data_IF_621631506240
#
_entry.id   IF_621631506240
#
_cell.length_a   1.000
_cell.length_b   1.000
_cell.length_c   1.000
_cell.angle_alpha   90.00
_cell.angle_beta   90.00
_cell.angle_gamma   90.00
#
_symmetry.space_group_name_H-M   'P 1'
#
loop_
_entity.id
_entity.type
_entity.pdbx_description
1 polymer ?
#
# COMPACT_ATOMS: atom_id res chain seq x y z
N UNK A 1 -19.90 -4.57 14.37
CA UNK A 1 -19.36 -4.78 13.09
C UNK A 1 -19.78 -3.51 12.11
N UNK A 2 -18.82 -2.60 10.87
CA UNK A 2 -18.93 -1.72 10.54
C UNK A 2 -18.74 -2.25 8.71
N UNK A 3 -19.57 -1.71 7.94
CA UNK A 3 -19.70 -2.03 6.09
C UNK A 3 -19.14 -0.68 6.07
N UNK A 4 -18.30 -0.52 5.10
CA UNK A 4 -17.79 0.84 4.18
C UNK A 4 -18.05 0.44 2.71
N UNK A 5 -18.47 1.35 1.96
CA UNK A 5 -18.38 1.15 1.04
C UNK A 5 -17.36 1.99 0.11
N UNK A 6 -16.53 1.03 -0.65
CA UNK A 6 -15.85 1.75 -1.61
C UNK A 6 -16.19 3.03 -2.24
N UNK A 7 -17.27 3.35 -2.81
CA UNK A 7 -17.76 4.55 -3.45
C UNK A 7 -17.93 5.84 -2.64
N UNK A 8 -17.79 5.34 -1.67
CA UNK A 8 -18.22 6.66 -0.21
C UNK A 8 -16.64 7.07 0.33
N UNK A 9 -15.15 6.19 -0.22
CA UNK A 9 -14.26 6.18 0.44
C UNK A 9 -13.32 7.23 -0.21
N UNK A 10 -13.38 8.41 0.40
CA UNK A 10 -12.47 9.72 0.02
C UNK A 10 -10.77 9.50 -0.59
N UNK A 11 -10.53 9.61 -1.31
CA UNK A 11 -8.72 9.56 -1.37
C UNK A 11 -8.21 10.72 -0.38
N UNK A 12 -6.68 10.05 0.35
CA UNK A 12 -6.36 11.45 0.94
C UNK A 12 -4.86 10.85 0.56
N UNK A 13 -4.07 12.20 0.96
CA UNK A 13 -2.50 12.12 0.11
C UNK A 13 -1.57 11.26 1.06
N UNK A 14 -1.23 10.56 0.47
CA UNK A 14 -0.36 9.39 0.98
C UNK A 14 1.10 9.95 1.13
N UNK A 15 1.44 10.04 2.19
CA UNK A 15 3.35 10.55 2.38
C UNK A 15 4.18 10.06 1.29
N UNK A 16 4.95 10.76 0.58
CA UNK A 16 6.37 10.02 0.10
C UNK A 16 5.29 9.45 -1.09
N UNK A 17 4.30 9.55 -1.51
CA UNK A 17 3.50 8.88 -2.39
C UNK A 17 3.76 9.65 -4.10
N UNK A 18 2.95 9.22 -5.24
CA UNK A 18 3.61 10.14 -6.22
C UNK A 18 2.33 9.49 -7.07
N UNK A 19 2.01 10.48 -7.92
CA UNK A 19 1.09 9.01 -9.54
C UNK A 19 0.00 8.13 -8.65
N UNK A 20 -0.40 8.56 -7.66
CA UNK A 20 -0.96 7.36 -7.21
C UNK A 20 -2.29 7.82 -6.26
N UNK A 21 -3.79 7.10 -6.19
CA UNK A 21 -4.52 7.95 -5.40
C UNK A 21 -4.40 6.80 -3.73
N UNK A 22 -5.06 6.87 -3.09
CA UNK A 22 -4.54 6.33 -1.68
C UNK A 22 -6.24 6.67 -0.94
N UNK A 23 -6.68 5.33 -0.33
CA UNK A 23 -7.68 5.19 -0.02
C UNK A 23 -7.70 4.40 1.37
N UNK A 24 -8.05 4.73 2.64
CA UNK A 24 -7.97 4.28 3.71
C UNK A 24 -9.28 3.75 4.00
N UNK A 25 -9.77 2.46 4.16
CA UNK A 25 -10.56 1.34 3.76
C UNK A 25 -11.26 1.70 5.45
N UNK A 26 -10.46 0.77 6.57
CA UNK A 26 -10.71 0.74 8.03
C UNK A 26 -9.28 0.98 8.50
N UNK A 27 -9.74 1.87 9.70
CA UNK A 27 -8.23 1.94 10.28
C UNK A 27 -9.04 2.82 11.68
N UNK A 28 -8.29 3.06 12.58
CA UNK A 28 -8.68 3.90 13.95
C UNK A 28 -9.89 4.97 13.99
N UNK A 29 -9.49 5.69 12.97
CA UNK A 29 -10.03 6.99 12.29
C UNK A 29 -11.60 6.78 11.92
N UNK A 30 -11.32 5.31 11.16
CA UNK A 30 -12.65 5.11 9.89
C UNK A 30 -13.50 4.15 10.30
N UNK A 31 -12.98 3.46 11.47
CA UNK A 31 -14.03 2.43 12.15
C UNK A 31 -13.99 1.92 13.45
N UNK A 32 -12.22 2.69 13.95
CA UNK A 32 -12.02 1.84 15.48
C UNK A 32 -11.18 1.29 15.69
N UNK A 33 -10.77 0.86 14.72
CA UNK A 33 -9.70 -0.60 14.78
C UNK A 33 -8.52 0.13 15.46
N UNK A 34 -7.25 -0.77 16.04
CA UNK A 34 -6.64 -0.46 17.11
C UNK A 34 -5.46 -1.46 16.59
N UNK A 35 -5.58 -2.65 15.83
CA UNK A 35 -4.52 -3.46 16.09
C UNK A 35 -4.08 -3.23 14.56
N UNK A 36 -4.71 -2.83 13.30
CA UNK A 36 -3.94 -2.63 11.64
C UNK A 36 -4.90 -1.45 11.51
N UNK A 37 -4.62 -1.40 9.79
CA UNK A 37 -5.16 -0.72 9.56
C UNK A 37 -5.39 -0.92 7.84
N UNK A 38 -5.98 -0.93 7.03
CA UNK A 38 -6.29 -1.44 5.72
C UNK A 38 -6.54 -0.11 4.44
N UNK A 39 -5.66 -0.19 3.74
CA UNK A 39 -6.17 0.63 2.41
C UNK A 39 -5.76 0.00 1.22
N UNK A 40 -6.36 1.45 0.14
CA UNK A 40 -6.34 0.80 -1.17
C UNK A 40 -5.64 1.67 -1.79
N UNK A 41 -4.71 1.12 -2.99
CA UNK A 41 -3.87 2.15 -3.61
C UNK A 41 -3.99 2.02 -4.55
N UNK A 42 -4.34 2.94 -5.49
CA UNK A 42 -4.47 2.71 -7.28
C UNK A 42 -3.40 3.95 -7.59
N UNK A 43 -1.88 2.53 -8.08
CA UNK A 43 -1.21 3.06 -8.92
C UNK A 43 -1.20 3.35 -10.19
N UNK A 44 -0.83 5.08 -10.62
CA UNK A 44 -0.99 5.08 -12.34
C UNK A 44 0.32 4.98 -12.56
N UNK A 45 0.05 4.50 -14.48
CA UNK A 45 1.42 4.55 -14.99
C UNK A 45 2.57 5.85 -14.48
N UNK A 46 3.58 5.41 -14.21
CA UNK A 46 4.76 5.78 -13.76
C UNK A 46 4.25 6.45 -12.15
N UNK A 47 3.38 5.81 -11.43
CA UNK A 47 3.45 6.29 -10.21
C UNK A 47 3.99 5.29 -9.31
N UNK A 48 4.23 5.66 -8.19
CA UNK A 48 4.43 4.75 -6.74
C UNK A 48 5.03 5.53 -5.61
N UNK A 49 5.66 4.92 -4.46
CA UNK A 49 6.20 5.44 -3.71
C UNK A 49 7.73 5.45 -3.25
N UNK A 50 8.29 6.92 -2.82
CA UNK A 50 9.44 7.04 -2.85
C UNK A 50 10.40 6.11 -1.81
N UNK A 51 11.43 5.76 -1.38
CA UNK A 51 12.15 5.14 -0.52
C UNK A 51 11.93 5.56 0.87
N UNK A 52 11.25 4.56 1.33
CA UNK A 52 10.76 4.84 3.05
C UNK A 52 11.31 4.02 4.11
N UNK A 53 11.93 4.56 5.07
CA UNK A 53 12.74 3.75 5.83
C UNK A 53 12.04 4.18 7.33
N UNK A 54 11.45 3.55 8.37
CA UNK A 54 11.35 3.58 9.94
C UNK A 54 11.61 2.78 10.92
N UNK A 55 12.44 3.44 11.83
CA UNK A 55 12.60 2.33 12.70
C UNK A 55 11.48 1.81 13.46
N UNK A 56 10.41 1.18 13.32
CA UNK A 56 9.24 0.84 14.05
C UNK A 56 9.41 -0.54 13.68
N UNK A 57 8.23 -0.99 14.81
CA UNK A 57 7.64 -2.32 14.75
C UNK A 57 6.98 -2.87 13.89
N UNK A 58 6.19 -1.83 13.25
CA UNK A 58 5.32 -2.21 12.54
C UNK A 58 5.32 -2.88 10.98
N UNK A 59 4.13 -3.79 10.60
CA UNK A 59 4.45 -4.96 9.84
C UNK A 59 3.43 -4.40 8.75
N UNK A 60 3.80 -4.86 7.37
CA UNK A 60 3.11 -4.28 6.70
C UNK A 60 2.97 -5.37 5.33
N UNK A 61 1.54 -5.69 4.94
CA UNK A 61 1.54 -6.69 3.61
C UNK A 61 0.69 -6.16 2.57
N UNK A 62 1.06 -6.35 1.17
CA UNK A 62 0.91 -5.56 -0.15
C UNK A 62 0.19 -6.70 -0.84
N UNK A 63 -1.03 -7.20 -1.52
CA UNK A 63 -1.49 -7.56 -1.87
C UNK A 63 -1.79 -6.78 -3.73
N UNK A 64 -1.80 -7.63 -4.56
CA UNK A 64 -2.09 -7.00 -6.28
C UNK A 64 -2.95 -7.65 -6.86
N UNK A 65 -4.49 -6.36 -6.60
CA UNK A 65 -5.62 -6.91 -7.02
C UNK A 65 -5.50 -6.83 -8.65
N UNK A 66 -4.76 -5.98 -9.49
CA UNK A 66 -5.30 -5.45 -10.57
C UNK A 66 -3.82 -4.99 -10.86
N UNK A 67 -3.24 -5.26 -12.26
CA UNK A 67 -1.99 -4.83 -12.94
C UNK A 67 -0.30 -5.51 -12.14
N UNK A 68 0.05 -4.75 -12.24
CA UNK A 68 1.55 -4.65 -11.72
C UNK A 68 2.30 -3.38 -11.07
N UNK A 69 3.34 -4.07 -10.01
CA UNK A 69 3.61 -3.13 -9.23
C UNK A 69 5.17 -3.04 -9.09
N UNK A 70 6.20 -2.99 -9.07
CA UNK A 70 7.66 -2.96 -8.33
C UNK A 70 8.00 -2.33 -6.95
N UNK A 71 7.96 -3.68 -6.15
CA UNK A 71 8.59 -3.50 -4.93
C UNK A 71 10.12 -3.70 -4.74
N UNK A 72 10.78 -2.13 -4.16
CA UNK A 72 12.12 -2.79 -4.18
C UNK A 72 12.71 -2.71 -2.22
N UNK A 73 13.84 -2.96 -1.83
CA UNK A 73 13.61 -3.17 -0.53
C UNK A 73 15.07 -2.91 -0.90
N UNK A 74 16.16 -2.98 0.03
CA UNK A 74 17.95 -2.30 0.10
C UNK A 74 18.38 -2.93 -0.96
N UNK A 75 17.81 -4.29 -0.97
CA UNK A 75 18.85 -5.29 -1.83
C UNK A 75 18.09 -5.66 -3.00
N UNK A 76 17.36 -6.09 -3.37
CA UNK A 76 16.42 -6.83 -4.11
C UNK A 76 14.94 -6.11 -4.88
N UNK A 77 14.65 -6.23 -5.67
CA UNK A 77 13.29 -5.53 -6.71
C UNK A 77 12.75 -7.02 -6.98
N UNK A 78 11.71 -6.75 -6.45
CA UNK A 78 10.40 -7.90 -6.32
C UNK A 78 9.34 -7.28 -7.92
N UNK A 79 9.20 -8.36 -8.74
CA UNK A 79 8.16 -7.70 -9.27
C UNK A 79 6.63 -8.35 -8.64
N UNK A 80 5.39 -8.05 -8.66
CA UNK A 80 4.15 -8.19 -7.87
C UNK A 80 3.16 -7.85 -9.33
N UNK A 81 2.50 -9.38 -9.47
CA UNK A 81 1.46 -9.24 -10.28
C UNK A 81 0.29 -9.57 -10.08
N UNK A 82 -0.75 -9.45 -10.63
CA UNK A 82 -2.33 -9.67 -9.64
C UNK A 82 -2.20 -11.17 -8.89
N UNK A 83 -2.20 -11.41 -7.89
CA UNK A 83 -2.42 -12.09 -7.08
C UNK A 83 -1.58 -12.54 -6.23
N UNK A 84 0.15 -11.53 -6.68
CA UNK A 84 0.97 -11.51 -5.98
C UNK A 84 1.11 -10.35 -4.30
N UNK A 85 1.46 -11.14 -3.65
CA UNK A 85 1.24 -10.59 -1.81
C UNK A 85 2.94 -10.35 -1.71
N UNK A 86 3.49 -9.26 -1.08
CA UNK A 86 4.89 -9.15 -0.26
C UNK A 86 4.68 -8.81 1.12
N UNK A 87 5.36 -9.10 1.64
CA UNK A 87 5.07 -9.41 3.54
C UNK A 87 6.65 -8.31 3.63
N UNK A 88 6.60 -7.40 4.21
CA UNK A 88 7.75 -6.23 4.77
C UNK A 88 7.51 -6.45 6.31
N UNK A 89 8.40 -6.38 6.75
CA UNK A 89 8.58 -6.77 7.98
C UNK A 89 9.45 -5.54 8.89
N UNK A 90 9.10 -5.42 10.39
CA UNK A 90 9.57 -4.25 10.39
C UNK A 90 11.09 -3.68 10.79
N UNK A 91 11.40 -2.91 10.53
CA UNK A 91 12.43 -2.15 10.21
C UNK A 91 13.27 -2.07 8.62
N UNK A 92 12.27 -2.27 7.89
CA UNK A 92 12.71 -2.71 6.30
C UNK A 92 12.11 -1.27 5.76
N UNK A 93 12.95 -0.93 4.97
CA UNK A 93 12.65 -0.08 4.07
C UNK A 93 12.40 -0.26 2.47
N UNK A 94 11.66 0.09 2.02
CA UNK A 94 11.05 0.02 0.49
C UNK A 94 10.72 1.16 -0.78
N UNK A 95 10.65 1.41 -1.56
CA UNK A 95 10.63 1.86 -2.39
C UNK A 95 9.14 1.05 -3.23
N UNK A 96 8.87 1.80 -4.62
CA UNK A 96 7.66 1.41 -5.39
C UNK A 96 7.32 2.03 -6.61
N UNK A 97 7.46 1.55 -7.48
CA UNK A 97 7.33 1.71 -9.06
C UNK A 97 6.06 1.26 -9.80
N UNK A 98 5.35 1.86 -10.04
CA UNK A 98 4.60 0.84 -11.43
C UNK A 98 5.45 1.72 -12.97
N UNK A 99 5.71 0.61 -13.43
CA UNK A 99 6.81 0.73 -14.40
C UNK A 99 5.63 -0.10 -16.17
N UNK A 100 4.35 -0.32 -15.76
CA UNK A 100 3.73 -0.01 -17.05
C UNK A 100 2.96 0.90 -17.52
N UNK A 101 2.16 0.38 -18.89
CA UNK A 101 1.30 1.39 -18.95
C UNK A 101 -0.66 1.51 -18.11
N UNK A 102 -0.41 0.50 -16.93
CA UNK A 102 -1.73 0.35 -16.98
C UNK A 102 -1.52 0.54 -15.03
N UNK A 103 -2.98 0.80 -14.35
CA UNK A 103 -3.36 1.05 -12.73
C UNK A 103 -2.86 -0.24 -12.58
N UNK A 104 -2.07 -0.41 -11.47
CA UNK A 104 -2.14 -1.19 -10.39
C UNK A 104 -2.88 -0.97 -9.13
N UNK A 105 -3.65 -1.79 -8.92
CA UNK A 105 -4.35 -1.65 -7.54
C UNK A 105 -4.13 -2.86 -6.66
N UNK A 106 -3.43 -2.31 -5.77
CA UNK A 106 -2.74 -3.34 -4.32
C UNK A 106 -4.20 -2.54 -2.97
N UNK A 107 -4.09 -3.64 -2.38
CA UNK A 107 -4.73 -3.76 -0.82
C UNK A 107 -3.41 -3.63 0.47
N UNK A 108 -3.31 -2.90 0.97
CA UNK A 108 -2.13 -2.85 1.74
C UNK A 108 -3.18 -2.80 3.09
N UNK A 109 -2.24 -3.63 4.12
CA UNK A 109 -2.26 -3.93 5.48
C UNK A 109 -1.38 -3.49 6.61
N UNK A 110 -1.54 -2.78 7.65
CA UNK A 110 -0.41 -2.50 8.40
C UNK A 110 -0.87 -2.44 9.59
N UNK A 111 0.04 -2.98 10.25
CA UNK A 111 -0.57 -3.20 11.71
C UNK A 111 0.05 -1.25 12.22
N UNK A 112 -0.71 -1.37 13.43
CA UNK A 112 -0.22 0.13 13.94
C UNK A 112 1.05 -0.50 15.21
N UNK A 113 1.55 -1.27 15.31
CA UNK A 113 2.60 -1.98 16.18
C UNK A 113 2.94 -2.78 16.18
#
# INVERSE_FOLDING_TARGET
MIKRMLKDVKPYNAPLHFDMKAMKLHGTEETGATKFWMGMSHFLPGGGAEWAYDESPTEKIYFVLEGEIIVKSKDEEFVLKKGDSIFIGPNEGRSMINRTNEVATCLVTISYE
#
